data_IF_626972578089
#
_entry.id   IF_626972578089
#
_cell.length_a   1.000
_cell.length_b   1.000
_cell.length_c   1.000
_cell.angle_alpha   90.00
_cell.angle_beta   90.00
_cell.angle_gamma   90.00
#
_symmetry.space_group_name_H-M   'P 1'
#
loop_
_entity.id
_entity.type
_entity.pdbx_description
1 polymer ?
#
# COMPACT_ATOMS: atom_id res chain seq x y z
N UNK A 1 -0.67 -0.02 -20.89
CA UNK A 1 0.52 0.27 -20.11
C UNK A 1 0.72 -0.27 -19.07
N UNK A 2 1.89 -1.21 -19.24
CA UNK A 2 2.24 -1.87 -17.69
C UNK A 2 2.72 -0.60 -16.69
N UNK A 3 1.73 -0.25 -15.85
CA UNK A 3 3.18 0.66 -15.11
C UNK A 3 3.88 -0.29 -14.12
N UNK A 4 5.06 -0.60 -13.95
CA UNK A 4 5.88 -1.13 -13.40
C UNK A 4 6.76 -0.44 -12.69
N UNK A 5 5.75 -0.92 -11.32
CA UNK A 5 6.56 -0.14 -9.88
C UNK A 5 8.30 -0.30 -9.78
N UNK A 6 9.19 0.84 -9.57
CA UNK A 6 11.01 0.77 -9.53
C UNK A 6 10.97 -0.64 -8.27
N UNK A 7 12.01 -1.08 -8.64
CA UNK A 7 12.71 -2.66 -7.77
C UNK A 7 13.14 -2.04 -6.34
N UNK A 8 13.78 -0.42 -6.29
CA UNK A 8 13.71 -0.35 -5.23
C UNK A 8 13.12 1.22 -4.62
N UNK A 9 11.85 1.44 -4.92
CA UNK A 9 11.21 2.22 -4.44
C UNK A 9 10.61 1.91 -3.23
N UNK A 10 10.23 2.83 -2.29
CA UNK A 10 9.58 3.12 -1.25
C UNK A 10 8.17 3.93 -1.52
N UNK A 11 6.82 4.03 -1.13
CA UNK A 11 5.56 4.66 -0.43
C UNK A 11 6.07 5.62 0.09
N UNK A 12 5.54 7.04 0.43
CA UNK A 12 5.29 8.03 1.52
C UNK A 12 4.36 8.95 1.54
N UNK A 13 3.88 9.45 2.45
CA UNK A 13 2.80 10.66 2.67
C UNK A 13 3.37 11.66 3.19
N UNK A 14 3.86 12.40 2.36
CA UNK A 14 4.53 13.51 2.89
C UNK A 14 3.23 14.73 3.53
N UNK A 15 4.10 15.30 4.52
CA UNK A 15 3.19 16.29 5.47
C UNK A 15 4.25 17.20 6.12
N UNK A 16 4.73 18.19 4.82
CA UNK A 16 5.53 19.34 4.97
C UNK A 16 7.05 19.04 5.55
N UNK A 17 7.28 17.37 5.69
CA UNK A 17 8.45 17.07 5.98
C UNK A 17 8.99 16.39 4.89
N UNK A 18 9.32 16.50 3.72
CA UNK A 18 9.64 16.36 2.24
C UNK A 18 11.32 15.75 2.43
N UNK A 19 11.87 16.81 2.91
CA UNK A 19 13.74 16.71 2.85
C UNK A 19 14.17 15.65 3.70
N UNK A 20 13.15 15.37 4.95
CA UNK A 20 13.42 14.30 6.12
C UNK A 20 13.36 13.12 4.91
N UNK A 21 12.20 12.83 4.90
CA UNK A 21 12.42 11.66 4.47
C UNK A 21 12.85 11.45 3.44
N UNK A 22 13.37 12.36 2.44
CA UNK A 22 14.36 12.01 1.21
C UNK A 22 15.95 11.54 2.08
N UNK A 23 16.04 12.33 3.39
CA UNK A 23 17.44 12.13 3.90
C UNK A 23 17.44 10.40 4.56
N UNK A 24 15.80 10.58 4.85
CA UNK A 24 16.12 8.86 5.87
C UNK A 24 15.76 7.87 4.45
N UNK A 25 15.20 8.11 3.11
CA UNK A 25 15.30 7.55 2.46
C UNK A 25 16.78 6.72 1.51
N UNK A 26 17.50 8.35 2.03
CA UNK A 26 19.11 7.84 0.88
C UNK A 26 19.67 7.46 2.13
N UNK A 27 19.69 6.81 3.46
CA UNK A 27 20.37 6.54 4.54
C UNK A 27 19.80 5.14 4.87
N UNK A 28 18.75 4.66 4.19
CA UNK A 28 18.11 3.38 4.05
C UNK A 28 18.25 2.65 2.87
N UNK A 29 18.95 3.60 2.28
CA UNK A 29 19.01 2.60 0.48
C UNK A 29 18.43 2.67 -0.48
N UNK A 30 17.23 3.81 -0.21
CA UNK A 30 16.26 3.96 -1.44
C UNK A 30 16.42 4.55 -2.85
N UNK A 31 16.43 3.99 -3.64
CA UNK A 31 16.75 4.89 -5.28
C UNK A 31 15.66 5.84 -5.50
N UNK A 32 14.57 5.39 -4.95
CA UNK A 32 13.68 6.72 -5.70
C UNK A 32 12.34 6.19 -4.18
N UNK A 33 11.98 7.53 -4.01
CA UNK A 33 10.82 7.72 -3.15
C UNK A 33 9.43 8.03 -4.24
N UNK A 34 8.44 7.30 -3.66
CA UNK A 34 6.89 7.55 -4.50
C UNK A 34 6.32 8.43 -2.89
N UNK A 35 6.43 9.68 -3.67
CA UNK A 35 5.35 10.73 -2.56
C UNK A 35 4.07 10.81 -2.93
N UNK A 36 3.11 9.98 -2.10
CA UNK A 36 1.51 9.84 -2.59
C UNK A 36 1.25 11.59 -1.45
N UNK A 37 0.19 12.21 -2.64
CA UNK A 37 -0.27 13.61 -2.49
C UNK A 37 -1.98 13.29 -2.72
N UNK A 38 -2.40 14.12 -1.98
CA UNK A 38 -4.30 14.08 -2.10
C UNK A 38 -3.73 14.95 -3.63
N UNK A 39 -4.82 14.16 -4.62
CA UNK A 39 -5.30 14.80 -5.86
C UNK A 39 -3.76 15.28 -7.07
N UNK A 40 -2.53 14.52 -6.71
CA UNK A 40 -1.41 14.16 -7.54
C UNK A 40 -0.85 15.68 -7.46
N UNK A 41 -1.33 16.80 -7.46
CA UNK A 41 -0.22 18.08 -6.95
C UNK A 41 1.02 18.19 -6.27
N UNK A 42 1.96 17.28 -6.20
CA UNK A 42 3.38 17.53 -5.37
C UNK A 42 4.16 17.96 -6.35
N UNK A 43 5.95 17.78 -5.30
CA UNK A 43 6.77 18.11 -5.61
C UNK A 43 7.55 17.34 -6.73
N UNK A 44 7.15 18.16 -8.35
CA UNK A 44 7.48 17.77 -9.47
C UNK A 44 8.99 18.32 -9.63
N UNK A 45 9.79 17.76 -10.02
CA UNK A 45 11.38 18.30 -10.68
C UNK A 45 12.36 18.09 -9.12
N UNK A 46 12.11 16.92 -8.46
CA UNK A 46 13.22 16.99 -7.45
C UNK A 46 13.93 14.93 -8.24
N UNK A 47 15.06 15.38 -7.64
CA UNK A 47 15.68 13.75 -8.16
C UNK A 47 15.51 12.54 -7.46
N UNK A 48 14.88 11.85 -8.04
CA UNK A 48 14.91 10.48 -7.08
C UNK A 48 13.29 10.55 -6.32
N UNK A 49 12.64 11.39 -6.48
CA UNK A 49 10.99 11.32 -6.31
C UNK A 49 10.29 11.24 -7.42
N UNK A 50 9.32 10.79 -7.45
CA UNK A 50 8.01 10.38 -8.31
C UNK A 50 6.92 10.89 -7.49
N UNK A 51 5.81 11.31 -7.77
CA UNK A 51 4.43 11.81 -7.47
C UNK A 51 3.38 10.85 -7.84
N UNK A 52 2.66 10.04 -7.10
CA UNK A 52 1.60 9.21 -6.97
C UNK A 52 0.43 10.40 -6.50
N UNK A 53 -0.69 9.77 -7.13
CA UNK A 53 -2.07 10.84 -6.92
C UNK A 53 -2.39 9.90 -6.10
N UNK A 54 -2.82 10.20 -4.85
CA UNK A 54 -3.96 9.63 -3.93
C UNK A 54 -5.36 10.03 -4.45
N UNK A 55 -6.20 9.07 -4.80
CA UNK A 55 -7.54 9.01 -5.22
C UNK A 55 -8.37 8.96 -3.77
N UNK A 56 -9.42 9.35 -3.72
CA UNK A 56 -10.01 8.78 -2.41
C UNK A 56 -11.63 8.16 -3.21
N UNK A 57 -12.29 6.95 -2.20
CA UNK A 57 -12.47 5.56 -2.63
C UNK A 57 -13.94 6.57 -3.07
N UNK A 58 -14.85 6.06 -4.19
CA UNK A 58 -15.79 6.77 -4.59
C UNK A 58 -15.47 7.77 -5.97
N UNK A 59 -14.58 8.39 -6.09
CA UNK A 59 -13.71 9.29 -7.03
C UNK A 59 -13.86 7.93 -8.71
N UNK A 60 -14.56 8.62 -9.34
CA UNK A 60 -14.01 7.74 -10.68
C UNK A 60 -13.52 8.90 -11.37
N UNK A 61 -12.67 8.55 -12.11
CA UNK A 61 -12.08 9.77 -13.15
C UNK A 61 -10.56 8.65 -13.61
N UNK A 62 -10.31 9.09 -15.12
CA UNK A 62 -8.90 8.44 -15.89
C UNK A 62 -8.02 9.09 -15.59
N UNK A 63 -7.17 9.15 -14.26
CA UNK A 63 -6.61 9.99 -14.24
C UNK A 63 -5.36 9.41 -14.89
N UNK A 64 -4.93 10.45 -15.52
CA UNK A 64 -3.39 10.24 -15.78
C UNK A 64 -1.64 10.35 -15.43
N UNK A 65 -1.87 9.00 -14.80
CA UNK A 65 -0.45 8.57 -14.09
C UNK A 65 -0.49 7.32 -13.35
N UNK A 66 0.23 7.12 -12.19
CA UNK A 66 0.07 6.08 -10.70
C UNK A 66 -1.01 7.15 -9.80
N UNK A 67 -1.63 5.83 -9.47
CA UNK A 67 -3.24 6.15 -8.35
C UNK A 67 -2.93 5.16 -7.27
N UNK A 68 -2.86 6.12 -5.93
CA UNK A 68 -2.96 5.00 -4.94
C UNK A 68 -4.39 5.22 -4.16
N UNK A 69 -4.92 4.34 -3.95
CA UNK A 69 -6.05 4.25 -3.00
C UNK A 69 -6.03 3.65 -1.59
N UNK A 70 -6.60 4.42 -0.70
CA UNK A 70 -7.01 3.71 0.63
C UNK A 70 -7.95 3.13 0.46
N UNK A 71 -7.95 1.67 1.14
CA UNK A 71 -9.63 0.96 1.12
C UNK A 71 -9.87 1.48 1.99
N UNK A 72 -11.20 1.54 2.51
CA UNK A 72 -11.79 2.35 4.02
C UNK A 72 -13.14 1.73 3.84
N UNK A 73 -14.28 1.53 3.04
CA UNK A 73 -15.37 0.90 2.95
C UNK A 73 -15.46 -0.48 2.34
N UNK A 74 -15.60 -0.26 0.79
CA UNK A 74 -16.11 -1.13 -0.40
C UNK A 74 -14.72 -1.47 -1.23
N UNK A 75 -13.89 -2.58 -0.37
CA UNK A 75 -12.96 -3.23 -1.38
C UNK A 75 -13.33 -3.27 -2.88
N UNK A 76 -14.34 -4.16 -3.12
CA UNK A 76 -14.53 -4.80 -4.15
C UNK A 76 -14.82 -3.54 -5.27
N UNK A 77 -15.83 -2.08 -4.86
CA UNK A 77 -15.61 -1.20 -5.60
C UNK A 77 -14.36 -0.88 -6.58
N UNK A 78 -13.29 -0.60 -5.39
CA UNK A 78 -12.00 -0.30 -5.47
C UNK A 78 -11.10 -0.67 -6.51
N UNK A 79 -11.34 -2.11 -6.25
CA UNK A 79 -10.76 -2.79 -7.31
C UNK A 79 -11.55 -2.80 -8.75
N UNK A 80 -12.68 -3.19 -8.61
CA UNK A 80 -13.60 -3.44 -9.72
C UNK A 80 -13.38 -2.29 -10.78
N UNK A 81 -14.53 -1.47 -10.00
CA UNK A 81 -14.65 0.17 -10.87
C UNK A 81 -13.64 0.99 -10.94
N UNK A 82 -13.04 1.59 -9.61
CA UNK A 82 -11.81 2.54 -9.41
C UNK A 82 -10.82 2.46 -10.45
N UNK A 83 -9.93 0.97 -10.29
CA UNK A 83 -9.01 0.16 -10.63
C UNK A 83 -7.72 1.09 -10.75
N UNK A 84 -7.19 1.24 -9.21
CA UNK A 84 -6.58 1.99 -8.61
C UNK A 84 -5.12 1.62 -9.40
N UNK A 85 -3.80 2.00 -9.49
CA UNK A 85 -2.43 1.48 -9.84
C UNK A 85 -2.08 0.63 -8.23
N UNK A 86 -2.42 0.78 -7.31
CA UNK A 86 -2.13 0.39 -5.88
C UNK A 86 -3.39 0.81 -5.03
N UNK A 87 -3.47 -0.24 -4.39
CA UNK A 87 -4.94 -0.61 -3.40
C UNK A 87 -4.39 -0.66 -1.67
N UNK A 88 -4.03 -0.09 -1.04
CA UNK A 88 -3.79 -0.86 0.20
C UNK A 88 -4.57 -0.69 1.55
N UNK A 89 -4.32 -1.12 2.53
CA UNK A 89 -5.55 -0.84 4.20
C UNK A 89 -6.34 -1.62 3.97
N UNK A 90 -6.78 -2.96 3.16
CA UNK A 90 -7.58 -3.79 3.33
C UNK A 90 -7.80 -4.33 5.00
N UNK A 91 -6.64 -4.19 5.87
CA UNK A 91 -6.67 -5.64 6.81
C UNK A 91 -7.64 -4.42 7.85
N UNK A 92 -7.49 -3.16 7.24
CA UNK A 92 -7.99 -2.03 8.52
C UNK A 92 -9.38 -1.86 8.39
N UNK A 93 -9.89 -2.72 7.66
CA UNK A 93 -11.74 -2.62 7.86
C UNK A 93 -12.04 -2.99 9.33
N UNK A 94 -12.39 -2.51 9.91
CA UNK A 94 -13.02 -2.52 11.32
C UNK A 94 -13.93 -3.57 11.39
N UNK A 95 -14.34 -5.00 10.15
CA UNK A 95 -15.42 -5.92 10.74
C UNK A 95 -14.71 -6.71 11.42
N UNK A 96 -15.36 -7.47 12.90
CA UNK A 96 -15.53 -8.19 13.61
C UNK A 96 -14.88 -10.14 13.09
N UNK A 97 -13.68 -10.47 13.52
CA UNK A 97 -13.65 -11.53 12.74
C UNK A 97 -14.60 -12.40 13.19
N UNK A 98 -15.10 -13.58 11.95
CA UNK A 98 -16.05 -14.31 11.76
C UNK A 98 -15.12 -15.65 12.81
N UNK A 99 -15.88 -16.77 13.18
CA UNK A 99 -15.36 -17.88 13.87
C UNK A 99 -14.15 -18.76 12.65
N UNK A 100 -14.52 -18.79 11.71
CA UNK A 100 -13.51 -19.62 10.46
C UNK A 100 -12.52 -18.52 9.59
N UNK A 101 -13.12 -17.20 9.92
CA UNK A 101 -12.03 -16.49 8.81
C UNK A 101 -11.58 -15.24 9.71
N UNK A 102 -10.87 -14.63 9.27
CA UNK A 102 -10.73 -13.27 9.61
C UNK A 102 -11.52 -12.26 8.41
N UNK A 103 -12.40 -11.42 9.05
CA UNK A 103 -12.89 -10.06 8.12
C UNK A 103 -11.80 -9.24 7.85
N UNK A 104 -10.73 -9.54 7.03
CA UNK A 104 -9.04 -9.04 6.56
C UNK A 104 -9.60 -8.28 5.03
N UNK A 105 -10.98 -7.44 4.68
CA UNK A 105 -10.93 -6.94 3.89
C UNK A 105 -11.01 -7.66 1.96
N UNK A 106 -10.25 -8.47 1.98
CA UNK A 106 -9.82 -9.19 0.85
C UNK A 106 -10.62 -10.83 1.04
N UNK A 107 -10.68 -11.01 -0.18
CA UNK A 107 -11.56 -12.33 -0.51
C UNK A 107 -11.04 -12.76 -1.90
N UNK A 108 -11.66 -13.88 -2.20
CA UNK A 108 -11.21 -14.89 -3.36
C UNK A 108 -11.16 -14.16 -4.83
N UNK A 109 -12.31 -13.41 -4.23
CA UNK A 109 -13.19 -12.76 -5.44
C UNK A 109 -12.54 -11.42 -5.92
N UNK A 110 -12.33 -10.31 -4.92
CA UNK A 110 -10.95 -9.34 -4.98
C UNK A 110 -9.72 -9.70 -5.12
N UNK A 111 -9.27 -10.62 -4.63
CA UNK A 111 -7.78 -11.37 -5.16
C UNK A 111 -8.07 -11.68 -6.80
N UNK A 112 -8.51 -12.37 -7.39
CA UNK A 112 -8.27 -12.50 -8.46
C UNK A 112 -9.15 -11.14 -9.73
N UNK A 113 -10.27 -10.56 -9.13
CA UNK A 113 -10.11 -9.51 -9.91
C UNK A 113 -9.05 -7.76 -10.00
N UNK A 114 -7.89 -8.24 -8.79
CA UNK A 114 -7.08 -7.45 -8.30
C UNK A 114 -5.52 -8.02 -10.00
N UNK A 115 -5.88 -9.62 -10.05
CA UNK A 115 -4.95 -10.60 -10.85
C UNK A 115 -5.18 -9.86 -12.53
N UNK A 116 -6.47 -10.15 -12.56
CA UNK A 116 -6.71 -9.53 -13.82
C UNK A 116 -6.92 -8.33 -14.58
N UNK A 117 -7.31 -7.11 -13.39
CA UNK A 117 -6.92 -5.78 -13.61
C UNK A 117 -5.80 -5.80 -13.66
N UNK A 118 -4.73 -5.96 -12.92
CA UNK A 118 -3.17 -5.72 -12.96
C UNK A 118 -2.87 -4.50 -11.18
N UNK A 119 -4.17 -4.80 -10.79
CA UNK A 119 -4.32 -3.40 -9.27
C UNK A 119 -2.77 -4.20 -8.20
N UNK A 120 -2.31 -3.64 -8.05
CA UNK A 120 -1.15 -4.15 -6.60
C UNK A 120 -1.72 -3.53 -6.04
N UNK A 121 -1.40 -5.38 -4.55
CA UNK A 121 -2.10 -4.90 -3.28
C UNK A 121 -1.05 -4.51 -2.61
N UNK A 122 -1.07 -2.95 -1.76
CA UNK A 122 0.08 -2.48 -0.97
C UNK A 122 -0.34 -3.47 0.47
N UNK A 123 0.87 -3.38 1.11
CA UNK A 123 0.95 -3.76 2.29
C UNK A 123 1.87 -2.79 3.10
N UNK A 124 1.25 -1.87 4.56
CA UNK A 124 1.57 -0.89 5.15
C UNK A 124 2.46 -1.55 6.22
N UNK A 125 3.69 -0.95 6.42
CA UNK A 125 4.60 -1.00 7.10
C UNK A 125 4.72 -0.43 8.79
N UNK A 126 3.95 1.27 8.55
CA UNK A 126 3.68 2.04 9.18
C UNK A 126 2.15 1.69 9.86
N UNK A 127 1.50 0.88 8.85
CA UNK A 127 0.17 0.85 9.71
C UNK A 127 0.35 -0.59 11.51
N UNK A 128 1.17 -1.68 10.59
CA UNK A 128 1.78 -2.47 12.09
C UNK A 128 2.49 -1.73 13.31
N UNK A 129 3.29 -0.68 12.66
CA UNK A 129 4.13 -0.18 13.96
C UNK A 129 3.28 1.06 14.75
N UNK A 130 1.95 1.16 13.80
CA UNK A 130 1.00 2.58 14.46
C UNK A 130 -0.15 1.70 15.70
N UNK A 131 -0.33 0.42 15.52
CA UNK A 131 -0.89 -0.60 15.90
C UNK A 131 -0.22 -1.00 17.47
N UNK A 132 -1.10 -1.46 18.58
CA UNK A 132 -0.03 -2.32 19.52
C UNK A 132 -0.96 -3.05 20.18
N UNK A 133 -0.58 -4.29 21.40
CA UNK A 133 -0.96 -5.30 21.79
C UNK A 133 -1.37 -6.07 20.58
N UNK A 134 -2.84 -6.26 21.31
CA UNK A 134 -3.66 -7.04 20.11
C UNK A 134 -3.79 -6.89 19.41
N UNK A 135 -4.37 -5.59 18.90
CA UNK A 135 -4.96 -4.86 17.51
C UNK A 135 -3.52 -4.92 16.48
N UNK A 136 -2.51 -5.46 17.14
CA UNK A 136 -0.83 -5.56 16.22
C UNK A 136 -0.90 -6.63 15.77
N UNK A 137 -1.48 -8.04 16.69
CA UNK A 137 -1.60 -8.88 16.66
C UNK A 137 -2.62 -9.56 15.42
N UNK A 138 -3.74 -8.79 15.24
CA UNK A 138 -4.83 -9.03 15.04
C UNK A 138 -4.72 -8.64 13.90
N UNK A 139 -3.93 -7.30 13.37
CA UNK A 139 -3.19 -6.48 12.18
C UNK A 139 -2.42 -7.50 11.25
N UNK A 140 -1.67 -8.17 11.96
CA UNK A 140 -0.46 -8.98 11.14
C UNK A 140 -1.37 -10.23 11.02
N UNK A 141 -2.20 -10.62 11.57
CA UNK A 141 -2.43 -12.17 11.06
C UNK A 141 -3.67 -11.85 10.16
N UNK A 142 -4.39 -10.51 9.76
CA UNK A 142 -5.14 -9.96 8.61
C UNK A 142 -4.22 -9.87 7.15
N UNK A 143 -3.18 -9.58 7.57
CA UNK A 143 -2.08 -9.20 6.48
C UNK A 143 -1.62 -10.61 5.88
N UNK A 144 -0.87 -11.60 7.07
CA UNK A 144 -1.04 -12.79 6.43
C UNK A 144 -1.96 -13.81 5.82
N UNK A 145 -3.33 -13.62 6.34
CA UNK A 145 -4.37 -14.00 5.39
C UNK A 145 -4.10 -13.38 4.15
N UNK A 146 -4.38 -12.06 4.00
CA UNK A 146 -4.18 -11.31 2.56
C UNK A 146 -3.23 -11.94 1.30
N UNK A 147 -2.11 -11.80 2.38
CA UNK A 147 -0.70 -12.44 0.97
C UNK A 147 -0.84 -13.88 0.67
N UNK A 148 -1.71 -14.63 1.84
CA UNK A 148 -1.83 -15.99 1.12
C UNK A 148 -2.90 -16.08 -0.13
N UNK A 149 -3.81 -15.27 -0.04
CA UNK A 149 -4.95 -15.04 -1.04
C UNK A 149 -3.95 -14.51 -2.39
N UNK A 150 -3.76 -13.20 -2.18
CA UNK A 150 -2.75 -12.85 -3.34
C UNK A 150 -2.03 -14.25 -3.72
N UNK A 151 -0.91 -14.35 -2.64
CA UNK A 151 -0.20 -15.42 -3.47
C UNK A 151 -0.99 -16.54 -4.21
N UNK A 152 -2.11 -17.20 -3.98
CA UNK A 152 -2.35 -18.04 -4.51
C UNK A 152 -3.32 -18.11 -5.87
N UNK A 153 -3.81 -16.41 -5.97
CA UNK A 153 -4.58 -15.98 -7.12
C UNK A 153 -3.33 -15.52 -7.73
N UNK A 154 -2.22 -15.02 -7.98
CA UNK A 154 -1.31 -14.73 -8.67
C UNK A 154 -1.67 -13.00 -8.78
N UNK A 155 -2.34 -12.21 -7.68
CA UNK A 155 -2.46 -10.76 -7.71
C UNK A 155 -0.71 -10.02 -6.94
N UNK A 156 -0.88 -8.86 -7.73
CA UNK A 156 0.76 -8.73 -7.75
C UNK A 156 0.56 -8.18 -6.17
N UNK A 157 1.43 -7.87 -5.48
CA UNK A 157 1.92 -7.24 -3.90
C UNK A 157 2.90 -6.56 -3.86
N UNK A 158 3.17 -5.33 -3.17
CA UNK A 158 3.67 -4.15 -3.20
C UNK A 158 3.93 -3.78 -1.77
N UNK A 159 5.40 -4.37 -1.05
CA UNK A 159 6.16 -4.37 0.44
C UNK A 159 6.48 -3.00 0.54
N UNK A 160 5.81 -1.97 1.35
CA UNK A 160 6.61 -0.64 1.71
C UNK A 160 6.06 -0.39 2.78
N UNK A 161 6.84 0.86 3.54
CA UNK A 161 6.69 1.54 4.50
C UNK A 161 5.36 2.34 4.76
N UNK A 162 5.33 3.23 3.26
CA UNK A 162 3.85 3.78 3.52
C UNK A 162 4.20 4.64 4.45
N UNK A 163 5.15 5.83 4.74
CA UNK A 163 5.49 6.02 6.14
C UNK A 163 4.95 7.19 5.74
N UNK A 164 4.28 7.64 6.99
CA UNK A 164 4.41 9.69 7.30
C UNK A 164 5.65 10.39 7.65
N UNK A 165 5.87 9.69 8.83
CA UNK A 165 7.35 10.34 9.60
C UNK A 165 8.85 9.65 8.74
N UNK A 166 9.73 10.12 9.06
CA UNK A 166 11.13 9.44 8.81
C UNK A 166 11.48 8.26 9.31
N UNK A 167 10.83 8.14 11.20
CA UNK A 167 11.02 7.13 11.88
C UNK A 167 10.27 5.44 11.58
N UNK A 168 9.20 5.87 10.60
CA UNK A 168 8.21 4.93 9.77
C UNK A 168 8.91 4.05 8.90
N UNK A 169 9.98 4.88 8.57
CA UNK A 169 10.90 4.28 7.01
C UNK A 169 11.61 2.94 7.48
N UNK A 170 11.71 2.32 6.83
CA UNK A 170 12.46 0.84 6.86
C UNK A 170 13.28 0.53 5.58
N UNK A 171 14.46 -0.41 5.56
CA UNK A 171 15.27 -0.75 4.81
C UNK A 171 14.22 -1.83 3.83
N UNK A 172 13.74 -1.37 2.92
CA UNK A 172 13.06 -2.76 1.70
C UNK A 172 13.54 -4.06 2.07
N UNK A 173 14.52 -4.19 2.14
CA UNK A 173 15.03 -5.83 2.32
C UNK A 173 14.15 -6.22 3.77
N UNK A 174 14.27 -5.70 4.46
CA UNK A 174 13.94 -5.98 5.97
C UNK A 174 12.04 -5.86 6.01
N UNK A 175 11.85 -5.34 5.14
CA UNK A 175 10.25 -4.94 5.09
C UNK A 175 9.73 -6.12 4.54
N UNK A 176 10.28 -6.44 3.31
CA UNK A 176 10.41 -7.79 2.60
C UNK A 176 10.51 -9.34 3.14
N UNK A 177 11.35 -8.89 4.17
CA UNK A 177 11.47 -10.00 5.07
C UNK A 177 10.36 -10.50 6.03
N UNK A 178 10.15 -9.45 6.88
CA UNK A 178 9.07 -9.34 7.29
C UNK A 178 7.61 -9.68 6.84
N UNK A 179 7.32 -9.22 5.46
CA UNK A 179 5.75 -9.89 5.31
C UNK A 179 5.86 -11.32 4.25
N UNK A 180 7.09 -11.77 3.94
CA UNK A 180 7.46 -12.80 3.30
C UNK A 180 7.43 -13.64 4.52
N UNK A 181 7.56 -13.29 6.08
CA UNK A 181 7.73 -14.63 7.03
C UNK A 181 6.06 -14.88 7.69
N UNK A 182 5.29 -14.37 7.41
CA UNK A 182 3.56 -14.65 7.23
C UNK A 182 3.06 -15.71 6.86
#
# INVERSE_FOLDING_TARGET
MNISLPKQADIVFPKGNEDELLAAGRRLGCQQLLFAYEGGKGAKGREGVTTIAVAREKEQGRRQGMTIVRVAEDPRFVVEHQRPTIAYGFESLQHKDFMHHRASGMEQVIAKIAAEKGVIIGFSFADVLACEGRRRAQLIGRIAQNIRLCTKYGARMFFGSFAREPCQMRRKEDTKRFFLSL
#
